data_IF_195365484828
#
_entry.id   IF_195365484828
#
_cell.length_a   1.000
_cell.length_b   1.000
_cell.length_c   1.000
_cell.angle_alpha   90.00
_cell.angle_beta   90.00
_cell.angle_gamma   90.00
#
_symmetry.space_group_name_H-M   'P 1'
#
loop_
_entity.id
_entity.type
_entity.pdbx_description
1 polymer ?
#
# COMPACT_ATOMS: atom_id res chain seq x y z
N UNK A 1 -13.57 10.45 -18.37
CA UNK A 1 -13.62 10.54 -17.27
C UNK A 1 -15.44 10.26 -17.10
N UNK A 2 -15.92 9.42 -16.28
CA UNK A 2 -17.65 9.21 -15.97
C UNK A 2 -17.38 10.78 -14.71
N UNK A 3 -16.34 11.17 -13.87
CA UNK A 3 -17.02 11.42 -12.44
C UNK A 3 -15.48 12.60 -12.69
N UNK A 4 -15.19 13.98 -13.96
CA UNK A 4 -14.65 14.65 -14.30
C UNK A 4 -14.21 15.56 -12.94
N UNK A 5 -15.18 15.72 -11.72
CA UNK A 5 -14.43 16.61 -10.73
C UNK A 5 -13.83 15.80 -9.51
N UNK A 6 -13.30 14.68 -9.81
CA UNK A 6 -12.26 13.81 -9.03
C UNK A 6 -11.03 14.41 -9.17
N UNK A 7 -10.50 14.38 -8.30
CA UNK A 7 -9.03 14.88 -8.11
C UNK A 7 -7.90 14.07 -7.05
N UNK A 8 -8.39 13.01 -6.34
CA UNK A 8 -7.44 11.78 -5.68
C UNK A 8 -9.02 10.60 -5.28
N UNK A 9 -7.30 9.46 -5.50
CA UNK A 9 -8.16 8.32 -5.78
C UNK A 9 -6.99 7.61 -4.20
N UNK A 10 -8.00 6.88 -3.47
CA UNK A 10 -7.33 5.77 -2.66
C UNK A 10 -7.42 4.41 -3.57
N UNK A 11 -6.34 3.42 -3.41
CA UNK A 11 -6.32 2.48 -3.66
C UNK A 11 -5.99 1.36 -2.70
N UNK A 12 -6.92 0.40 -2.77
CA UNK A 12 -6.67 -0.67 -1.74
C UNK A 12 -5.05 -1.35 -1.54
N UNK A 13 -4.65 -1.57 -2.52
CA UNK A 13 -2.94 -1.67 -2.93
C UNK A 13 -2.17 -0.64 -3.82
N UNK A 14 -1.27 -1.37 -3.59
CA UNK A 14 -0.24 -0.28 -4.56
C UNK A 14 -0.02 -0.78 -6.34
N UNK A 15 -0.37 -1.83 -6.04
CA UNK A 15 -0.59 -2.47 -7.98
C UNK A 15 -1.68 -1.68 -8.06
N UNK A 16 -2.74 -1.65 -7.18
CA UNK A 16 -4.04 -0.53 -8.15
C UNK A 16 -3.67 0.74 -8.73
N UNK A 17 -3.23 1.25 -7.43
CA UNK A 17 -2.62 2.64 -7.49
C UNK A 17 -1.49 3.35 -8.53
N UNK A 18 -0.22 1.75 -8.74
CA UNK A 18 0.49 2.10 -9.97
C UNK A 18 -0.38 2.00 -11.25
N UNK A 19 -0.92 1.07 -11.59
CA UNK A 19 -2.18 1.42 -12.27
C UNK A 19 -3.03 2.01 -12.83
N UNK A 20 -3.81 3.01 -11.60
CA UNK A 20 -4.01 4.19 -11.85
C UNK A 20 -2.91 5.33 -12.57
N UNK A 21 -1.65 5.34 -11.99
CA UNK A 21 -1.06 6.00 -12.38
C UNK A 21 -0.42 5.97 -14.07
N UNK A 22 -0.45 4.77 -14.27
CA UNK A 22 -0.26 4.63 -15.99
C UNK A 22 -1.12 4.97 -16.54
N UNK A 23 -2.75 4.94 -16.12
CA UNK A 23 -3.62 5.43 -16.76
C UNK A 23 -4.17 7.17 -16.66
N UNK A 24 -3.45 7.46 -15.60
CA UNK A 24 -2.94 8.99 -15.76
C UNK A 24 -1.91 9.42 -16.74
N UNK A 25 -0.95 9.00 -16.39
CA UNK A 25 -0.19 8.93 -17.38
C UNK A 25 -0.76 9.46 -18.96
N UNK A 26 -1.50 8.32 -19.15
CA UNK A 26 -1.75 7.89 -20.69
C UNK A 26 -2.95 9.34 -21.12
N UNK A 27 -3.82 9.56 -19.94
CA UNK A 27 -4.81 10.77 -20.33
C UNK A 27 -4.03 12.40 -19.88
N UNK A 28 -2.89 12.22 -19.52
CA UNK A 28 -2.41 13.44 -19.78
C UNK A 28 -2.25 14.27 -18.39
N UNK A 29 -3.19 13.81 -17.29
CA UNK A 29 -3.36 13.98 -15.92
C UNK A 29 -1.85 14.06 -15.14
N UNK A 30 -1.70 15.09 -14.38
CA UNK A 30 -0.06 15.36 -13.88
C UNK A 30 -0.73 14.89 -12.44
N UNK A 31 0.13 14.16 -11.38
CA UNK A 31 0.07 13.57 -10.17
C UNK A 31 1.43 14.63 -9.41
N UNK A 32 1.06 15.42 -8.53
CA UNK A 32 -0.39 15.05 -7.98
C UNK A 32 -1.35 16.18 -8.63
N UNK A 33 -0.55 16.88 -9.25
CA UNK A 33 -1.60 18.53 -9.83
C UNK A 33 -2.90 18.06 -10.17
N UNK A 34 -2.96 17.48 -10.94
CA UNK A 34 -4.35 16.71 -11.59
C UNK A 34 -5.02 16.02 -10.79
N UNK A 35 -4.51 14.54 -10.17
CA UNK A 35 -4.69 13.50 -9.57
C UNK A 35 -3.86 13.22 -8.51
N UNK A 36 -4.72 13.67 -7.12
CA UNK A 36 -3.56 12.62 -6.30
C UNK A 36 -3.82 11.42 -5.87
N UNK A 37 -3.00 10.46 -6.11
CA UNK A 37 -2.94 9.20 -5.55
C UNK A 37 -2.37 8.47 -4.47
N UNK A 38 -3.26 7.62 -3.69
CA UNK A 38 -2.61 6.95 -2.79
C UNK A 38 -2.67 4.98 -2.48
N UNK A 39 -1.53 4.51 -2.48
CA UNK A 39 -1.83 2.77 -1.93
C UNK A 39 -1.39 2.26 -0.26
N UNK A 40 -1.62 1.29 -0.94
CA UNK A 40 -1.07 0.65 0.48
C UNK A 40 -0.51 -0.70 0.39
N UNK A 41 0.26 -1.24 1.58
CA UNK A 41 1.43 -1.69 1.57
C UNK A 41 3.09 -1.27 1.11
N UNK A 42 2.82 -0.37 0.84
CA UNK A 42 4.40 -0.08 0.48
C UNK A 42 5.23 -1.13 -1.08
N UNK A 43 4.68 -1.60 -2.08
CA UNK A 43 5.22 -2.41 -2.46
C UNK A 43 6.51 -1.91 -3.20
N UNK A 44 7.25 -2.42 -4.03
CA UNK A 44 8.87 -1.76 -4.17
C UNK A 44 8.32 -0.78 -5.42
N UNK A 45 7.40 -1.01 -6.37
CA UNK A 45 7.37 -0.57 -7.51
C UNK A 45 6.93 0.70 -7.27
N UNK A 46 5.81 1.03 -6.14
CA UNK A 46 5.18 2.09 -6.01
C UNK A 46 6.50 3.29 -5.54
N UNK A 47 7.67 2.30 -4.75
CA UNK A 47 8.57 3.13 -3.97
C UNK A 47 9.54 3.81 -5.07
N UNK A 48 9.41 3.41 -6.45
CA UNK A 48 10.53 3.75 -7.25
C UNK A 48 10.38 4.17 -8.36
N UNK A 49 8.80 4.30 -8.73
CA UNK A 49 8.02 5.40 -9.68
C UNK A 49 8.30 6.92 -9.09
N UNK A 50 8.25 7.63 -10.43
CA UNK A 50 8.81 9.31 -10.25
C UNK A 50 6.47 9.55 -10.66
N UNK A 51 6.09 10.74 -9.91
CA UNK A 51 6.35 10.41 -8.63
C UNK A 51 6.33 9.04 -7.23
N UNK A 52 7.34 9.22 -6.41
CA UNK A 52 7.23 8.22 -5.78
C UNK A 52 5.81 7.76 -5.12
N UNK A 53 5.47 6.91 -5.17
CA UNK A 53 3.84 6.51 -4.40
C UNK A 53 3.10 6.93 -3.18
N UNK A 54 2.20 7.43 -2.62
CA UNK A 54 1.88 7.77 -1.34
C UNK A 54 1.58 6.12 -0.81
N UNK A 55 1.72 6.30 0.22
CA UNK A 55 0.99 4.33 0.92
C UNK A 55 1.57 4.44 2.25
N UNK A 56 0.49 3.46 2.78
CA UNK A 56 0.60 3.06 4.14
C UNK A 56 1.40 1.66 3.82
N UNK A 57 2.87 1.81 4.49
CA UNK A 57 3.83 1.01 4.95
C UNK A 57 3.39 -0.33 5.78
N UNK A 58 3.34 -1.79 5.34
CA UNK A 58 3.01 -2.46 6.41
C UNK A 58 4.09 -2.95 6.66
N UNK A 59 4.36 -3.72 8.02
CA UNK A 59 6.05 -4.48 8.31
C UNK A 59 6.02 -6.07 7.46
N UNK A 60 5.61 -6.40 5.91
CA UNK A 60 5.20 -7.42 5.54
C UNK A 60 6.24 -8.57 6.15
N UNK A 61 7.45 -8.35 6.02
CA UNK A 61 8.73 -8.96 6.36
C UNK A 61 8.11 -9.72 7.90
N UNK A 62 8.41 -8.84 8.80
CA UNK A 62 7.88 -9.04 10.08
C UNK A 62 6.67 -9.84 10.19
N UNK A 63 5.46 -9.20 9.61
CA UNK A 63 4.36 -10.03 9.72
C UNK A 63 4.39 -11.23 8.78
N UNK A 64 5.28 -12.08 7.71
CA UNK A 64 5.41 -12.82 7.52
C UNK A 64 6.07 -13.87 8.13
N UNK A 65 7.05 -13.51 9.51
CA UNK A 65 7.88 -13.96 10.09
C UNK A 65 7.31 -14.54 11.17
N UNK A 66 6.50 -13.46 11.55
CA UNK A 66 5.76 -13.39 13.34
C UNK A 66 4.84 -14.31 12.59
N UNK A 67 3.71 -14.57 11.66
CA UNK A 67 2.88 -15.30 11.28
C UNK A 67 3.25 -16.86 11.10
N UNK A 68 4.55 -17.06 10.51
CA UNK A 68 4.89 -18.18 10.23
C UNK A 68 5.23 -18.99 12.11
N UNK A 69 5.86 -17.99 12.48
CA UNK A 69 6.29 -18.41 13.86
C UNK A 69 5.04 -18.97 14.65
N UNK A 70 3.90 -18.05 14.85
CA UNK A 70 2.79 -18.89 15.66
C UNK A 70 1.87 -19.54 14.87
N UNK A 71 1.88 -20.15 13.69
CA UNK A 71 1.57 -21.20 13.24
C UNK A 71 2.09 -22.06 13.13
N UNK A 72 3.61 -21.84 13.22
CA UNK A 72 4.06 -23.79 13.95
C UNK A 72 4.06 -23.51 15.45
N UNK A 73 3.66 -22.80 15.62
CA UNK A 73 3.57 -23.30 17.30
C UNK A 73 2.04 -23.89 18.02
N UNK A 74 1.08 -23.09 16.85
CA UNK A 74 0.11 -23.95 16.70
C UNK A 74 -0.04 -25.51 16.30
N UNK A 75 0.83 -25.71 15.62
CA UNK A 75 0.87 -26.78 14.87
C UNK A 75 1.71 -27.69 16.06
N UNK A 76 2.51 -27.34 16.86
CA UNK A 76 3.02 -28.03 18.20
C UNK A 76 1.78 -28.07 19.19
N UNK A 77 0.94 -27.44 19.27
CA UNK A 77 -0.10 -27.77 20.26
C UNK A 77 0.29 -26.49 21.44
N UNK A 78 1.05 -25.76 21.03
CA UNK A 78 1.15 -24.34 21.74
C UNK A 78 0.15 -23.48 21.97
N UNK A 79 0.13 -22.71 22.92
CA UNK A 79 -0.97 -21.81 23.23
C UNK A 79 -0.67 -20.49 22.27
N UNK A 80 -1.44 -19.82 21.50
CA UNK A 80 -0.43 -18.73 20.95
C UNK A 80 -1.44 -17.38 21.29
N UNK A 81 -0.93 -16.37 22.01
CA UNK A 81 -1.85 -15.28 22.33
C UNK A 81 -0.44 -13.84 22.48
N UNK A 82 -1.39 -13.01 22.06
CA UNK A 82 -2.88 -12.93 22.00
C UNK A 82 -3.07 -13.03 20.42
N UNK A 83 -4.56 -14.07 20.30
CA UNK A 83 -4.69 -14.67 19.16
C UNK A 83 -4.69 -13.46 17.85
N UNK A 84 -4.94 -11.96 17.89
CA UNK A 84 -4.77 -10.87 17.37
C UNK A 84 -3.65 -10.31 17.49
N UNK A 85 -2.25 -9.55 16.96
CA UNK A 85 -1.28 -8.78 17.22
C UNK A 85 -1.26 -8.21 16.01
N UNK A 86 -1.56 -6.78 16.62
CA UNK A 86 -0.88 -5.60 15.58
C UNK A 86 0.51 -5.16 15.62
N UNK A 87 0.62 -5.38 14.65
CA UNK A 87 2.15 -5.05 14.34
C UNK A 87 2.72 -3.46 13.65
N UNK A 88 1.61 -2.78 13.60
CA UNK A 88 1.51 -1.10 13.51
C UNK A 88 1.59 -1.10 12.17
N UNK A 89 2.09 0.57 11.68
CA UNK A 89 2.25 0.54 10.55
C UNK A 89 2.91 2.14 10.56
N UNK A 90 3.38 2.07 9.09
CA UNK A 90 3.65 3.67 8.82
C UNK A 90 3.53 4.64 7.80
N UNK A 91 3.68 5.55 7.65
CA UNK A 91 3.03 6.37 6.42
C UNK A 91 4.05 6.66 5.54
N UNK A 92 4.16 6.57 3.91
CA UNK A 92 5.04 6.92 3.44
C UNK A 92 4.13 8.29 2.43
N UNK A 93 4.84 9.55 2.84
CA UNK A 93 3.98 10.63 1.62
C UNK A 93 3.99 10.67 0.48
N UNK A 94 6.02 10.21 0.03
CA UNK A 94 5.83 10.38 -1.53
C UNK A 94 5.67 11.38 -1.82
N UNK A 95 5.61 11.77 -3.51
CA UNK A 95 5.44 12.72 -4.28
C UNK A 95 3.73 12.85 -4.63
N UNK A 96 2.94 11.84 -4.86
CA UNK A 96 1.73 11.29 -5.39
C UNK A 96 0.79 12.08 -4.51
N UNK A 97 0.39 12.85 -3.75
CA UNK A 97 -0.26 13.62 -3.08
C UNK A 97 0.17 15.05 -2.64
#
# INVERSE_FOLDING_TARGET
>A
REYPQLDGIFCTNDDLAVGAAFECQRLGLKIPDDMAIAGFHGHDIGQVMEPRLASVLTPRERMGRIGAERLLARIRGEAVTPKMLDLGFTLSPGGSI
#
